data_IF_603300174652
#
_entry.id   IF_603300174652
#
_cell.length_a   1.000
_cell.length_b   1.000
_cell.length_c   1.000
_cell.angle_alpha   90.00
_cell.angle_beta   90.00
_cell.angle_gamma   90.00
#
_symmetry.space_group_name_H-M   'P 1'
#
loop_
_entity.id
_entity.type
_entity.pdbx_description
1 polymer ?
#
# COMPACT_ATOMS: atom_id res chain seq x y z
N UNK A 1 -28.77 15.08 -13.16
CA UNK A 1 -29.19 13.40 -13.42
C UNK A 1 -28.26 12.84 -14.30
N UNK A 2 -26.88 12.09 -13.72
CA UNK A 2 -26.65 11.51 -15.00
C UNK A 2 -26.64 10.72 -15.59
N UNK A 3 -26.97 10.72 -16.78
CA UNK A 3 -27.11 8.85 -17.56
C UNK A 3 -26.21 8.05 -17.05
N UNK A 4 -27.44 6.66 -17.23
CA UNK A 4 -26.08 5.82 -16.65
C UNK A 4 -25.78 5.08 -17.93
N UNK A 5 -24.85 5.91 -18.31
CA UNK A 5 -24.25 5.12 -19.19
C UNK A 5 -23.12 4.10 -18.83
N UNK A 6 -23.53 2.79 -19.36
CA UNK A 6 -22.97 1.54 -19.28
C UNK A 6 -22.24 1.19 -20.39
N UNK A 7 -20.78 1.48 -19.63
CA UNK A 7 -19.70 0.89 -20.71
C UNK A 7 -18.69 0.96 -19.62
N UNK A 8 -17.95 -0.12 -19.11
CA UNK A 8 -16.97 -0.44 -18.47
C UNK A 8 -16.12 0.18 -18.88
N UNK A 9 -15.53 0.74 -17.91
CA UNK A 9 -14.57 2.24 -18.18
C UNK A 9 -13.57 2.55 -17.00
N UNK A 10 -12.42 2.62 -17.07
CA UNK A 10 -11.86 3.49 -16.81
C UNK A 10 -12.41 5.11 -16.52
N UNK A 11 -12.67 5.48 -15.48
CA UNK A 11 -12.91 7.11 -15.31
C UNK A 11 -11.91 7.67 -14.77
N UNK A 12 -11.48 8.96 -15.45
CA UNK A 12 -10.48 9.86 -14.44
C UNK A 12 -11.64 10.79 -13.64
N UNK A 13 -10.77 10.79 -12.54
CA UNK A 13 -11.40 11.14 -11.33
C UNK A 13 -10.11 12.20 -10.46
N UNK A 14 -10.75 13.57 -9.73
CA UNK A 14 -9.82 14.07 -8.94
C UNK A 14 -10.49 14.15 -7.42
N UNK A 15 -11.27 13.35 -6.79
CA UNK A 15 -11.88 13.15 -5.98
C UNK A 15 -12.14 11.80 -5.35
N UNK A 16 -12.12 11.12 -4.20
CA UNK A 16 -12.25 10.15 -3.47
C UNK A 16 -13.75 9.70 -3.57
N UNK A 17 -14.56 10.99 -3.33
CA UNK A 17 -15.65 10.99 -3.46
C UNK A 17 -16.97 10.00 -4.80
N UNK A 18 -15.82 9.97 -5.62
CA UNK A 18 -16.45 9.63 -7.41
C UNK A 18 -16.91 8.09 -7.44
N UNK A 19 -16.66 7.18 -6.15
CA UNK A 19 -16.14 5.94 -6.30
C UNK A 19 -18.05 5.30 -5.67
N UNK A 20 -18.90 6.65 -4.98
CA UNK A 20 -19.91 6.24 -3.99
C UNK A 20 -21.50 6.66 -5.57
N UNK A 21 -20.89 7.14 -6.39
CA UNK A 21 -21.83 7.04 -7.68
C UNK A 21 -21.98 5.68 -8.28
N UNK A 22 -20.57 4.70 -8.18
CA UNK A 22 -20.38 3.45 -8.82
C UNK A 22 -21.13 2.37 -8.10
N UNK A 23 -20.65 2.35 -6.47
CA UNK A 23 -21.03 1.32 -5.39
C UNK A 23 -22.74 1.21 -5.69
N UNK A 24 -22.77 -0.24 -5.92
CA UNK A 24 -24.40 -0.57 -6.14
C UNK A 24 -24.28 -1.94 -4.78
N UNK A 25 -25.92 -2.49 -5.28
CA UNK A 25 -25.89 -3.54 -4.48
C UNK A 25 -24.63 -5.11 -4.93
N UNK A 26 -23.79 -5.59 -4.52
CA UNK A 26 -23.31 -6.63 -4.10
C UNK A 26 -22.04 -6.12 -5.57
N UNK A 27 -21.73 -4.72 -4.87
CA UNK A 27 -20.14 -4.47 -5.09
C UNK A 27 -19.36 -4.52 -3.95
N UNK A 28 -17.89 -4.83 -4.69
CA UNK A 28 -16.77 -4.90 -4.11
C UNK A 28 -15.95 -3.81 -4.16
N UNK A 29 -15.46 -2.95 -2.99
CA UNK A 29 -14.73 -1.82 -3.55
C UNK A 29 -13.02 -2.35 -3.35
N UNK A 30 -12.56 -2.13 -4.12
CA UNK A 30 -10.72 -2.18 -3.96
C UNK A 30 -10.29 -0.88 -4.56
N UNK A 31 -9.46 -0.60 -3.09
CA UNK A 31 -8.76 0.81 -3.26
C UNK A 31 -7.20 0.29 -3.06
N UNK A 32 -6.34 1.14 -3.90
CA UNK A 32 -5.21 1.02 -3.92
C UNK A 32 -4.59 1.98 -2.46
N UNK A 33 -3.45 1.87 -1.84
CA UNK A 33 -2.83 2.51 -0.67
C UNK A 33 -2.28 3.63 -0.67
N UNK A 34 -0.93 3.51 -1.69
CA UNK A 34 -0.12 4.51 -1.83
C UNK A 34 -0.31 6.15 -2.96
N UNK A 35 -0.44 7.29 -2.79
CA UNK A 35 -1.25 8.45 -3.21
C UNK A 35 -2.44 7.77 -3.40
N UNK A 36 -3.35 6.95 -2.92
CA UNK A 36 -5.09 6.68 -3.37
C UNK A 36 -5.44 7.24 -1.46
N UNK A 37 -5.04 5.67 -0.62
CA UNK A 37 -5.69 6.23 0.72
C UNK A 37 -4.95 7.13 1.61
N UNK A 38 -3.91 7.03 1.67
CA UNK A 38 -2.46 7.98 2.27
C UNK A 38 -0.93 7.99 1.33
N UNK A 39 -0.13 9.16 2.58
CA UNK A 39 0.84 9.66 1.51
C UNK A 39 1.45 9.96 2.66
N UNK A 40 3.14 9.18 2.32
CA UNK A 40 3.56 10.22 3.64
C UNK A 40 3.55 11.33 3.74
N UNK A 41 3.91 11.84 5.17
CA UNK A 41 3.55 13.58 5.67
C UNK A 41 4.90 13.98 5.27
N UNK A 42 5.57 13.60 4.23
CA UNK A 42 6.70 14.65 3.45
C UNK A 42 6.88 13.99 2.42
N UNK A 43 8.27 14.13 1.40
CA UNK A 43 9.00 14.12 0.28
C UNK A 43 9.53 12.62 0.52
N UNK A 44 10.47 11.98 1.71
CA UNK A 44 10.95 10.63 1.70
C UNK A 44 10.36 9.66 2.15
N UNK A 45 10.35 8.84 1.20
CA UNK A 45 9.50 7.70 1.50
C UNK A 45 8.12 7.62 0.75
N UNK A 46 7.91 8.85 -0.88
CA UNK A 46 6.98 8.69 -1.42
C UNK A 46 7.22 7.52 -2.30
N UNK A 47 6.16 7.38 -3.42
CA UNK A 47 6.00 6.77 -4.59
C UNK A 47 7.35 6.95 -5.45
N UNK A 48 6.99 8.29 -5.63
CA UNK A 48 7.70 8.77 -6.61
C UNK A 48 8.88 9.15 -6.51
N UNK A 49 9.54 9.65 -4.89
CA UNK A 49 10.83 9.31 -4.63
C UNK A 49 11.37 8.09 -4.69
N UNK A 50 11.01 7.20 -4.47
CA UNK A 50 11.58 5.26 -4.98
C UNK A 50 11.37 5.43 -6.54
N UNK A 51 10.59 6.29 -7.37
CA UNK A 51 11.06 5.66 -8.42
C UNK A 51 11.84 6.80 -9.08
N UNK A 52 12.38 7.93 -8.43
CA UNK A 52 13.74 8.74 -8.98
C UNK A 52 14.89 7.97 -8.62
N UNK A 53 14.68 7.47 -7.21
CA UNK A 53 15.61 6.61 -6.54
C UNK A 53 15.79 5.79 -7.51
N UNK A 54 15.32 4.83 -8.02
CA UNK A 54 15.62 3.79 -8.54
C UNK A 54 16.25 4.13 -10.38
N UNK A 55 15.57 5.08 -10.62
CA UNK A 55 15.62 5.81 -12.21
C UNK A 55 17.65 5.99 -11.85
N UNK A 56 17.88 7.08 -10.80
CA UNK A 56 19.22 7.19 -10.68
C UNK A 56 20.07 6.00 -10.23
N UNK A 57 19.67 4.77 -9.56
CA UNK A 57 20.62 4.33 -8.84
C UNK A 57 21.05 3.10 -10.52
N UNK A 58 19.83 2.82 -11.18
CA UNK A 58 20.68 2.79 -12.51
C UNK A 58 21.01 3.44 -13.48
N UNK A 59 21.18 4.63 -13.59
CA UNK A 59 21.84 5.39 -14.28
C UNK A 59 23.54 4.98 -13.76
N UNK A 60 23.73 5.32 -12.30
CA UNK A 60 24.83 4.74 -11.78
C UNK A 60 25.79 3.41 -12.43
N UNK A 61 25.10 2.31 -12.41
CA UNK A 61 25.59 1.21 -12.66
C UNK A 61 25.23 0.38 -13.64
N UNK A 62 25.77 -0.70 -14.52
CA UNK A 62 25.69 -1.70 -15.20
C UNK A 62 24.85 -2.75 -14.35
N UNK A 63 25.23 -3.17 -12.90
CA UNK A 63 23.98 -4.00 -12.80
C UNK A 63 22.94 -3.40 -11.74
N UNK A 64 21.81 -3.42 -12.79
CA UNK A 64 20.61 -2.82 -12.41
C UNK A 64 19.88 -3.72 -11.69
N UNK A 65 19.94 -4.69 -11.57
CA UNK A 65 19.38 -5.88 -10.68
C UNK A 65 19.92 -5.45 -8.94
N UNK A 66 21.16 -5.58 -8.91
CA UNK A 66 21.66 -5.15 -7.71
C UNK A 66 21.60 -3.93 -7.14
N UNK A 67 21.06 -2.46 -7.98
CA UNK A 67 20.59 -1.17 -8.02
C UNK A 67 19.51 -1.70 -7.17
N UNK A 68 18.29 -2.02 -8.23
CA UNK A 68 16.94 -2.08 -7.49
C UNK A 68 17.03 -2.70 -5.78
N UNK A 69 17.54 -3.84 -5.89
CA UNK A 69 17.86 -4.88 -4.73
C UNK A 69 18.21 -3.67 -3.32
N UNK A 70 18.83 -3.12 -3.64
CA UNK A 70 19.47 -1.67 -2.52
C UNK A 70 18.67 -0.57 -2.22
N UNK A 71 18.12 -0.39 -3.91
CA UNK A 71 16.81 0.31 -3.42
C UNK A 71 15.71 0.13 -2.58
N UNK A 72 15.32 -1.05 -3.12
CA UNK A 72 14.31 -1.88 -2.40
C UNK A 72 14.56 -1.69 -0.88
N UNK A 73 15.77 -2.61 -0.63
CA UNK A 73 16.20 -2.35 1.06
C UNK A 73 16.17 -1.09 1.78
N UNK A 74 16.47 -0.01 1.07
CA UNK A 74 16.88 1.32 1.44
C UNK A 74 14.90 1.93 2.00
N UNK A 75 14.26 1.51 0.74
CA UNK A 75 12.91 2.35 0.90
C UNK A 75 12.05 1.41 1.94
N UNK A 76 12.22 -0.02 2.20
CA UNK A 76 11.86 -0.50 3.38
C UNK A 76 12.42 0.02 4.73
N UNK A 77 13.42 0.44 4.76
CA UNK A 77 13.74 1.35 5.90
C UNK A 77 13.40 2.20 6.06
N UNK A 78 13.47 2.51 5.70
CA UNK A 78 12.88 4.36 5.32
C UNK A 78 11.38 4.13 5.92
N UNK A 79 10.46 3.21 5.02
CA UNK A 79 9.36 3.06 5.16
C UNK A 79 8.45 2.74 6.68
N UNK A 80 9.49 1.88 7.51
CA UNK A 80 9.59 1.76 8.93
C UNK A 80 9.86 3.04 9.60
N UNK A 81 9.78 4.04 9.34
CA UNK A 81 10.41 5.27 10.44
C UNK A 81 9.90 6.29 10.13
N UNK A 82 8.78 6.37 8.73
CA UNK A 82 8.19 7.22 8.29
C UNK A 82 6.64 7.86 8.69
N UNK A 83 6.26 8.67 8.86
CA UNK A 83 4.45 8.33 9.51
C UNK A 83 3.67 9.04 7.93
N UNK A 84 2.45 8.52 8.07
CA UNK A 84 1.43 8.95 6.54
C UNK A 84 0.33 9.70 6.94
N UNK A 85 -0.24 10.40 6.27
CA UNK A 85 -1.42 10.97 6.62
C UNK A 85 -2.25 10.48 5.11
N UNK A 86 -3.70 10.87 5.86
CA UNK A 86 -4.64 10.56 4.26
C UNK A 86 -4.02 11.54 3.33
N UNK A 87 -4.23 11.17 1.73
CA UNK A 87 -4.61 11.74 0.85
C UNK A 87 -5.68 13.21 0.55
N UNK A 88 -6.70 12.17 1.16
CA UNK A 88 -8.36 13.30 1.68
C UNK A 88 -8.63 12.80 2.61
N UNK A 89 -8.70 13.70 3.23
CA UNK A 89 -9.68 13.63 5.43
C UNK A 89 -10.55 12.86 5.21
N UNK A 90 -11.18 12.78 4.45
CA UNK A 90 -12.92 12.58 4.20
C UNK A 90 -12.82 11.03 3.88
N UNK A 91 -11.95 10.58 3.65
CA UNK A 91 -11.36 8.69 2.83
C UNK A 91 -11.69 7.78 4.43
N UNK A 92 -11.35 8.18 5.52
CA UNK A 92 -11.34 7.73 6.49
C UNK A 92 -13.11 7.49 6.89
N UNK A 93 -13.87 8.39 7.35
CA UNK A 93 -14.94 8.45 7.46
C UNK A 93 -16.27 7.39 5.94
N UNK A 94 -15.41 7.81 4.87
CA UNK A 94 -15.85 7.24 3.26
C UNK A 94 -16.16 5.37 4.16
N UNK A 95 -14.57 5.16 4.25
CA UNK A 95 -14.06 3.56 4.32
C UNK A 95 -14.86 3.09 5.43
N UNK A 96 -15.41 3.89 6.62
CA UNK A 96 -15.96 3.36 7.62
C UNK A 96 -17.29 3.14 7.19
N UNK A 97 -17.71 4.27 6.93
CA UNK A 97 -19.38 4.56 6.22
C UNK A 97 -19.79 2.87 5.48
N UNK A 98 -19.33 2.94 4.26
CA UNK A 98 -19.23 1.83 3.38
C UNK A 98 -19.02 0.71 4.25
N UNK A 99 -18.26 0.24 5.35
CA UNK A 99 -17.83 -1.41 5.51
C UNK A 99 -19.60 -1.01 6.66
N UNK A 100 -19.52 0.15 7.37
CA UNK A 100 -20.84 -0.25 8.38
C UNK A 100 -21.91 -0.29 7.43
N UNK A 101 -22.35 0.11 6.13
CA UNK A 101 -23.44 -0.13 5.59
C UNK A 101 -23.22 -1.68 4.29
N UNK A 102 -22.46 -2.65 4.98
CA UNK A 102 -21.99 -4.01 4.43
C UNK A 102 -21.39 -3.96 3.48
N UNK A 103 -20.39 -3.02 2.48
CA UNK A 103 -20.00 -3.12 1.54
C UNK A 103 -18.29 -3.42 1.67
N UNK A 104 -18.05 -4.54 0.99
CA UNK A 104 -17.10 -5.72 1.25
C UNK A 104 -15.80 -4.36 0.76
N UNK A 105 -14.63 -4.13 1.63
CA UNK A 105 -13.61 -3.05 1.20
C UNK A 105 -12.26 -4.18 1.13
N UNK A 106 -11.31 -4.24 -0.12
CA UNK A 106 -10.64 -5.01 0.00
C UNK A 106 -9.08 -3.79 -0.25
N UNK A 107 -8.21 -3.66 0.21
CA UNK A 107 -7.01 -3.02 -0.44
C UNK A 107 -5.47 -3.77 -0.95
N UNK A 108 -5.51 -3.37 -2.01
CA UNK A 108 -4.41 -3.92 -3.31
C UNK A 108 -3.38 -2.62 -3.34
N UNK A 109 -2.33 -3.68 -2.94
CA UNK A 109 -0.72 -2.21 -2.73
C UNK A 109 0.51 -3.24 -3.49
N UNK A 110 1.28 -2.07 -4.39
CA UNK A 110 2.43 -2.46 -4.50
C UNK A 110 3.43 -3.11 -3.84
N UNK A 111 3.26 -2.61 -2.06
CA UNK A 111 4.28 -2.13 -1.20
C UNK A 111 4.23 -3.90 -1.03
N UNK A 112 5.62 -4.48 -0.67
CA UNK A 112 6.37 -5.76 -0.29
C UNK A 112 5.82 -6.36 1.32
N UNK A 113 5.42 -7.76 1.02
CA UNK A 113 5.12 -8.16 2.47
C UNK A 113 5.95 -8.65 3.81
N UNK A 114 7.40 -7.31 3.52
CA UNK A 114 8.24 -7.03 4.56
C UNK A 114 7.35 -6.20 5.70
N UNK A 115 6.64 -5.46 4.54
CA UNK A 115 5.86 -4.15 5.03
C UNK A 115 4.58 -4.38 5.61
N UNK A 116 4.01 -5.97 5.87
CA UNK A 116 2.89 -5.79 6.53
C UNK A 116 2.37 -5.11 7.29
N UNK A 117 3.08 -5.29 8.79
CA UNK A 117 3.19 -4.68 10.17
C UNK A 117 3.01 -2.94 10.07
N UNK A 118 4.36 -2.65 9.07
CA UNK A 118 4.31 -1.06 9.10
C UNK A 118 3.03 -0.51 8.45
N UNK A 119 2.07 -1.39 7.32
CA UNK A 119 1.38 0.01 6.76
C UNK A 119 0.28 -0.31 7.56
N UNK A 120 0.01 -1.55 8.42
CA UNK A 120 -0.89 -1.61 9.23
C UNK A 120 -0.93 -0.85 10.29
N UNK A 121 -0.01 -0.44 10.92
CA UNK A 121 0.49 0.33 11.90
C UNK A 121 0.26 2.49 11.60
N UNK A 122 0.76 2.09 10.10
CA UNK A 122 0.38 3.53 9.44
C UNK A 122 -0.90 4.01 9.12
N UNK A 123 -1.61 2.57 8.49
CA UNK A 123 -3.39 2.45 8.50
C UNK A 123 -3.90 3.49 9.95
N UNK A 124 -3.35 2.57 10.97
CA UNK A 124 -3.79 2.53 12.26
C UNK A 124 -3.85 3.68 12.43
N UNK A 125 -2.77 4.08 12.49
CA UNK A 125 -1.94 5.85 13.05
C UNK A 125 -3.25 7.24 12.45
N UNK A 126 -3.83 6.90 10.99
CA UNK A 126 -4.91 7.41 10.29
C UNK A 126 -6.36 6.92 10.21
N UNK A 127 -6.63 6.55 11.15
CA UNK A 127 -7.92 5.74 11.36
C UNK A 127 -8.56 4.86 10.49
N UNK A 128 -7.62 4.16 9.92
CA UNK A 128 -8.36 3.47 8.96
C UNK A 128 -8.26 2.00 9.11
N UNK A 129 -9.14 1.13 8.86
CA UNK A 129 -9.04 -0.56 9.29
C UNK A 129 -9.55 -1.26 8.30
N UNK A 130 -8.97 -1.98 7.39
CA UNK A 130 -9.40 -3.04 6.16
C UNK A 130 -10.28 -4.14 6.45
N UNK A 131 -9.72 -4.98 8.14
CA UNK A 131 -10.04 -5.87 8.67
C UNK A 131 -11.56 -6.11 8.86
N UNK A 132 -11.99 -5.47 9.07
CA UNK A 132 -13.36 -5.22 9.31
C UNK A 132 -14.39 -5.82 8.50
N UNK A 133 -14.22 -6.21 7.25
CA UNK A 133 -15.14 -7.03 6.55
C UNK A 133 -14.81 -8.63 6.06
N UNK A 134 -13.71 -8.85 6.50
CA UNK A 134 -13.34 -10.03 6.23
C UNK A 134 -13.32 -10.93 7.09
N UNK A 135 -13.22 -12.23 7.43
CA UNK A 135 -12.94 -13.33 8.70
C UNK A 135 -11.70 -12.92 9.22
N UNK A 136 -11.40 -12.68 10.15
CA UNK A 136 -9.90 -12.36 10.98
C UNK A 136 -9.49 -13.48 11.32
N UNK A 137 -9.74 -14.50 11.41
CA UNK A 137 -9.60 -16.59 11.63
C UNK A 137 -8.92 -16.81 9.94
N UNK A 138 -8.50 -16.00 8.65
CA UNK A 138 -8.25 -15.65 7.77
C UNK A 138 -6.73 -15.65 7.96
N UNK A 139 -5.41 -16.61 7.98
CA UNK A 139 -4.31 -16.37 8.22
C UNK A 139 -3.61 -15.52 7.27
N UNK A 140 -2.46 -15.27 7.16
CA UNK A 140 -1.88 -14.96 6.34
C UNK A 140 -1.80 -15.33 5.06
N UNK A 141 -2.43 -15.72 3.92
CA UNK A 141 -2.38 -16.13 2.99
C UNK A 141 -1.36 -16.17 1.63
N UNK A 142 -0.71 -16.56 1.72
CA UNK A 142 0.51 -16.87 0.87
C UNK A 142 -0.16 -16.99 -0.83
N UNK A 143 0.23 -16.26 -1.84
CA UNK A 143 -0.86 -16.18 -2.98
C UNK A 143 0.53 -17.10 -3.77
N UNK A 144 0.26 -17.85 -4.48
CA UNK A 144 0.96 -18.74 -4.78
C UNK A 144 1.33 -18.07 -5.92
N UNK A 145 2.69 -18.15 -6.06
CA UNK A 145 3.72 -17.59 -7.13
C UNK A 145 4.89 -18.53 -7.01
N UNK A 146 5.47 -18.80 -8.70
CA UNK A 146 6.63 -19.90 -8.99
C UNK A 146 7.27 -18.87 -8.10
N UNK A 147 7.58 -18.11 -7.50
CA UNK A 147 9.07 -17.16 -6.57
C UNK A 147 8.83 -17.05 -4.90
N UNK A 148 9.47 -17.83 -5.10
CA UNK A 148 9.04 -18.42 -3.27
C UNK A 148 10.03 -17.22 -2.59
N UNK A 149 10.96 -15.92 -3.19
CA UNK A 149 10.81 -14.59 -2.81
C UNK A 149 10.36 -13.78 -2.97
N UNK A 150 9.42 -12.98 -2.03
CA UNK A 150 8.69 -11.77 -2.17
C UNK A 150 7.62 -12.28 -2.36
N UNK A 151 6.70 -13.53 -2.19
CA UNK A 151 5.24 -13.87 -2.12
C UNK A 151 3.98 -12.50 -1.80
N UNK A 152 3.49 -12.53 -2.79
CA UNK A 152 2.49 -11.93 -2.65
C UNK A 152 1.20 -12.18 -1.78
N UNK A 153 0.90 -11.70 -0.43
CA UNK A 153 0.14 -12.06 0.73
C UNK A 153 -1.01 -11.28 1.03
N UNK A 154 -2.36 -11.78 1.05
CA UNK A 154 -3.49 -11.34 1.60
C UNK A 154 -3.14 -11.42 3.14
N UNK A 155 -3.13 -10.22 3.75
CA UNK A 155 -3.56 -10.20 5.48
C UNK A 155 -4.82 -9.33 5.64
N UNK A 156 -5.42 -9.22 6.76
CA UNK A 156 -6.72 -8.38 7.48
C UNK A 156 -6.85 -7.21 6.42
N UNK A 157 -7.50 -8.02 4.82
CA UNK A 157 -8.28 -6.83 4.15
C UNK A 157 -7.57 -6.52 3.34
N UNK A 158 -5.88 -6.61 3.17
CA UNK A 158 -5.21 -5.93 2.23
C UNK A 158 -4.33 -7.02 1.39
N UNK A 159 -3.96 -7.22 0.20
CA UNK A 159 -3.48 -7.63 -0.49
C UNK A 159 -2.29 -7.26 -0.59
N UNK A 160 -0.82 -7.27 -0.47
CA UNK A 160 0.26 -6.76 -0.59
C UNK A 160 1.04 -7.72 -1.84
N UNK A 161 1.28 -7.32 -3.30
CA UNK A 161 1.09 -7.37 -4.27
C UNK A 161 2.99 -7.72 -4.95
N UNK A 162 3.84 -7.35 -3.79
CA UNK A 162 5.32 -7.24 -3.47
C UNK A 162 5.67 -6.53 -5.04
N UNK A 163 5.47 -5.36 -5.86
CA UNK A 163 5.80 -5.54 -6.63
C UNK A 163 5.08 -6.29 -8.13
N UNK A 164 4.63 -7.53 -8.16
CA UNK A 164 3.84 -8.28 -8.97
C UNK A 164 2.58 -7.68 -9.52
N UNK A 165 1.90 -8.13 -10.36
CA UNK A 165 0.73 -8.22 -11.00
C UNK A 165 -0.95 -8.02 -9.90
N UNK A 166 -1.19 -6.75 -9.65
CA UNK A 166 -2.16 -6.90 -9.25
C UNK A 166 -3.77 -7.51 -9.38
N UNK A 167 -3.61 -7.59 -10.51
CA UNK A 167 -4.70 -8.42 -11.55
C UNK A 167 -4.59 -10.27 -10.91
N UNK A 168 -3.29 -10.36 -11.38
CA UNK A 168 -2.75 -11.60 -10.57
C UNK A 168 -3.08 -12.06 -9.44
N UNK A 169 -2.55 -11.00 -8.28
CA UNK A 169 -2.90 -11.07 -7.17
C UNK A 169 -3.54 -11.18 -6.55
N UNK A 170 -5.13 -10.34 -6.96
CA UNK A 170 -6.60 -10.89 -6.82
C UNK A 170 -7.30 -12.07 -7.36
N UNK A 171 -6.70 -12.46 -8.34
CA UNK A 171 -7.86 -14.07 -9.31
C UNK A 171 -6.84 -14.72 -8.04
N UNK A 172 -5.95 -14.56 -7.49
CA UNK A 172 -5.51 -15.46 -6.66
C UNK A 172 -5.93 -15.45 -4.80
N UNK A 173 -6.20 -14.55 -4.86
CA UNK A 173 -7.45 -14.95 -3.59
C UNK A 173 -8.88 -15.15 -3.41
N UNK A 174 -9.31 -14.27 -4.95
CA UNK A 174 -10.83 -14.50 -5.69
C UNK A 174 -10.41 -16.49 -6.03
N UNK A 175 -10.17 -17.24 -6.30
CA UNK A 175 -9.87 -18.88 -6.65
C UNK A 175 -10.37 -19.16 -5.23
N UNK A 176 -10.22 -18.62 -4.08
CA UNK A 176 -10.20 -18.75 -2.36
C UNK A 176 -11.47 -18.44 -2.02
N UNK A 177 -11.83 -18.01 -2.62
CA UNK A 177 -13.12 -16.85 -2.40
C UNK A 177 -14.90 -18.02 -2.73
N UNK A 178 -15.27 -18.21 -1.38
CA UNK A 178 -16.47 -19.32 -2.04
C UNK A 178 -17.86 -18.26 -2.88
N UNK A 179 -17.74 -17.19 -2.73
CA UNK A 179 -18.39 -16.08 -3.26
C UNK A 179 -17.82 -14.99 -4.10
N UNK A 180 -17.81 -14.64 -5.05
CA UNK A 180 -17.35 -13.77 -6.13
C UNK A 180 -18.26 -11.89 -5.59
N UNK A 181 -18.41 -11.23 -6.35
CA UNK A 181 -19.17 -10.41 -6.16
C UNK A 181 -20.07 -10.00 -7.74
N UNK A 182 -20.85 -9.65 -8.11
CA UNK A 182 -21.12 -9.32 -9.77
C UNK A 182 -20.68 -8.13 -10.15
N UNK A 183 -19.97 -7.08 -8.94
CA UNK A 183 -19.47 -5.81 -9.39
C UNK A 183 -18.08 -5.76 -8.53
N UNK A 184 -17.08 -4.67 -8.97
CA UNK A 184 -15.55 -4.32 -8.62
C UNK A 184 -15.91 -2.57 -9.14
N UNK A 185 -15.55 -2.42 -8.06
CA UNK A 185 -15.57 -0.75 -8.15
C UNK A 185 -13.69 -0.90 -7.86
N UNK A 186 -12.86 -0.58 -8.65
CA UNK A 186 -11.46 0.10 -7.66
C UNK A 186 -11.11 1.69 -7.88
N UNK A 187 -9.95 2.15 -7.19
CA UNK A 187 -9.78 3.27 -7.07
C UNK A 187 -7.92 2.95 -7.30
N UNK A 188 -7.34 3.40 -8.12
CA UNK A 188 -5.91 3.61 -8.15
C UNK A 188 -5.09 4.63 -8.89
N UNK A 189 -4.39 5.29 -8.62
CA UNK A 189 -3.20 6.52 -8.79
C UNK A 189 -2.89 6.08 -9.87
N UNK A 190 -2.68 5.00 -10.49
CA UNK A 190 -2.19 4.11 -11.34
C UNK A 190 -2.91 3.58 -12.50
N UNK A 191 -3.60 3.84 -13.77
CA UNK A 191 -4.18 3.37 -14.93
C UNK A 191 -3.74 1.61 -15.16
N UNK A 192 -2.49 1.79 -15.30
CA UNK A 192 -1.91 0.23 -15.66
C UNK A 192 -2.54 -0.27 -15.02
N UNK A 193 -2.73 -0.22 -13.02
CA UNK A 193 -2.88 -1.45 -12.49
C UNK A 193 -4.56 -1.69 -12.75
N UNK A 194 -5.66 -0.21 -12.40
CA UNK A 194 -6.66 -0.36 -13.20
C UNK A 194 -6.88 -1.61 -14.61
N UNK A 195 -6.15 -1.38 -15.43
CA UNK A 195 -6.17 -2.53 -16.74
C UNK A 195 -5.90 -3.74 -16.08
N UNK A 196 -4.78 -4.11 -15.51
CA UNK A 196 -4.56 -5.48 -15.34
C UNK A 196 -5.80 -6.11 -14.28
N UNK A 197 -6.22 -5.44 -13.56
CA UNK A 197 -7.58 -6.05 -12.85
C UNK A 197 -8.46 -6.11 -13.56
N UNK A 198 -8.93 -4.95 -14.43
CA UNK A 198 -9.82 -5.05 -15.01
C UNK A 198 -9.94 -6.58 -16.14
N UNK A 199 -9.00 -6.42 -16.61
CA UNK A 199 -8.31 -7.99 -17.83
C UNK A 199 -9.19 -9.69 -17.04
N UNK A 200 -8.72 -8.84 -15.40
CA UNK A 200 -8.76 -10.23 -15.03
C UNK A 200 -10.13 -10.82 -14.32
N UNK A 201 -10.65 -9.61 -13.85
CA UNK A 201 -11.97 -9.93 -13.44
C UNK A 201 -13.16 -10.17 -14.59
N UNK A 202 -12.76 -9.14 -15.53
CA UNK A 202 -13.76 -9.32 -16.65
C UNK A 202 -14.07 -11.10 -17.43
N UNK A 203 -12.81 -11.46 -16.75
CA UNK A 203 -12.83 -13.22 -17.28
C UNK A 203 -13.48 -14.13 -16.09
N UNK A 204 -13.77 -12.95 -15.04
CA UNK A 204 -15.02 -14.45 -14.11
C UNK A 204 -15.60 -13.56 -14.22
N UNK A 205 -16.41 -12.84 -15.15
CA UNK A 205 -17.86 -12.69 -15.11
C UNK A 205 -18.19 -11.16 -14.19
N UNK A 206 -17.69 -10.65 -13.75
CA UNK A 206 -17.68 -9.77 -12.81
C UNK A 206 -17.65 -8.10 -13.33
N UNK A 207 -18.56 -7.26 -13.33
CA UNK A 207 -18.50 -6.20 -13.97
C UNK A 207 -17.70 -5.05 -13.38
N UNK A 208 -16.60 -4.76 -13.81
CA UNK A 208 -16.09 -3.36 -13.75
C UNK A 208 -16.20 -2.22 -14.18
N UNK A 209 -15.60 -1.13 -13.01
CA UNK A 209 -15.13 0.09 -12.76
C UNK A 209 -14.19 0.28 -12.24
N UNK A 210 -13.21 1.11 -13.36
CA UNK A 210 -12.07 1.66 -12.93
C UNK A 210 -11.92 3.26 -12.50
N UNK A 211 -11.29 3.85 -11.32
CA UNK A 211 -11.07 5.35 -10.84
C UNK A 211 -9.84 5.49 -10.96
N UNK A 212 -9.77 5.97 -12.27
CA UNK A 212 -8.22 6.52 -11.92
C UNK A 212 -7.93 7.81 -11.07
N UNK A 213 -7.44 7.94 -10.02
CA UNK A 213 -7.40 8.82 -8.97
C UNK A 213 -6.08 10.03 -9.28
N UNK A 214 -6.39 11.02 -9.78
CA UNK A 214 -5.12 11.81 -10.35
C UNK A 214 -5.20 12.64 -9.39
N UNK A 215 -5.71 12.46 -7.76
CA UNK A 215 -5.31 13.92 -6.91
C UNK A 215 -4.11 14.45 -6.54
N UNK A 216 -2.83 13.08 -6.61
CA UNK A 216 -1.71 13.47 -6.29
C UNK A 216 -1.19 14.02 -7.73
N UNK A 217 -1.33 14.01 -9.12
CA UNK A 217 -0.54 14.16 -10.15
C UNK A 217 0.30 14.94 -9.94
N UNK A 218 -0.12 16.50 -9.59
CA UNK A 218 0.20 17.64 -9.82
C UNK A 218 1.68 17.55 -8.70
N UNK A 219 1.56 17.01 -7.61
CA UNK A 219 2.96 17.10 -6.72
C UNK A 219 3.42 15.70 -6.74
N UNK A 220 2.69 14.62 -7.59
CA UNK A 220 3.69 13.45 -7.55
C UNK A 220 5.12 14.01 -8.88
N UNK A 221 4.41 15.05 -9.76
CA UNK A 221 5.20 15.13 -10.66
C UNK A 221 6.49 16.06 -10.49
N UNK A 222 6.15 17.02 -9.00
CA UNK A 222 6.62 18.21 -8.61
C UNK A 222 7.31 17.28 -7.18
N UNK A 223 7.78 16.07 -7.48
CA UNK A 223 8.64 15.79 -5.85
C UNK A 223 9.99 16.14 -5.76
N UNK A 224 10.18 16.68 -4.32
CA UNK A 224 10.86 17.42 -4.04
C UNK A 224 12.56 16.51 -3.75
N UNK A 225 13.10 16.38 -4.55
CA UNK A 225 14.06 14.75 -4.63
C UNK A 225 15.46 15.77 -3.54
N UNK A 226 15.49 17.22 -3.79
CA UNK A 226 16.40 17.79 -2.33
C UNK A 226 16.18 18.05 -1.02
N UNK A 227 14.32 17.93 -0.87
CA UNK A 227 14.05 17.67 0.42
C UNK A 227 14.36 16.05 1.04
N UNK A 228 13.50 15.31 0.12
CA UNK A 228 13.94 14.08 0.68
C UNK A 228 15.16 13.74 0.85
N UNK A 229 16.15 14.06 0.56
CA UNK A 229 17.64 13.97 0.13
C UNK A 229 18.10 14.24 2.02
N UNK A 230 17.41 15.62 2.14
CA UNK A 230 17.66 16.25 4.04
C UNK A 230 16.96 15.39 4.78
N UNK A 231 16.08 14.77 4.13
CA UNK A 231 14.88 14.43 5.60
C UNK A 231 15.73 12.85 5.76
N UNK A 232 16.38 12.16 4.19
CA UNK A 232 17.45 10.92 4.71
C UNK A 232 18.44 11.59 5.71
N UNK A 233 19.21 12.39 5.41
CA UNK A 233 20.22 13.08 6.04
C UNK A 233 19.58 12.56 7.80
N UNK A 234 18.69 13.07 8.03
CA UNK A 234 18.26 12.78 9.16
C UNK A 234 18.07 11.40 10.04
N UNK A 235 17.74 10.97 9.87
CA UNK A 235 17.60 9.38 9.34
C UNK A 235 18.66 8.23 9.12
N UNK A 236 19.98 9.09 8.38
CA UNK A 236 20.85 7.96 7.97
C UNK A 236 21.47 7.25 9.06
N UNK A 237 21.93 7.75 9.65
CA UNK A 237 22.75 6.86 11.15
C UNK A 237 21.10 6.08 12.29
N UNK A 238 20.23 5.89 11.87
CA UNK A 238 19.59 4.81 12.40
C UNK A 238 19.04 4.05 11.36
N UNK A 239 19.53 3.82 10.31
CA UNK A 239 19.43 2.47 9.22
C UNK A 239 20.52 1.53 9.19
N UNK A 240 20.29 0.26 8.62
CA UNK A 240 21.42 -0.62 8.66
C UNK A 240 22.72 0.10 7.78
N UNK A 241 23.69 -0.41 8.44
CA UNK A 241 25.01 -0.64 7.73
C UNK A 241 25.26 -0.64 6.21
N UNK A 242 24.56 -1.90 5.54
CA UNK A 242 24.13 -2.26 4.02
C UNK A 242 23.44 -0.97 3.35
N UNK A 243 22.42 -0.42 4.34
CA UNK A 243 21.59 0.55 3.58
C UNK A 243 22.46 1.97 3.59
N UNK A 244 23.44 2.09 4.67
CA UNK A 244 24.03 3.52 4.58
C UNK A 244 25.18 3.54 3.60
N UNK A 245 25.65 2.24 3.66
CA UNK A 245 26.88 2.41 1.91
C UNK A 245 25.72 2.72 1.04
N UNK A 246 24.63 1.97 0.84
CA UNK A 246 23.94 2.21 -0.48
C UNK A 246 23.71 3.61 -0.66
N UNK A 247 23.56 4.35 0.15
CA UNK A 247 23.06 5.99 0.75
C UNK A 247 24.24 6.58 -0.18
N UNK A 248 25.18 6.40 0.40
CA UNK A 248 27.09 6.76 0.00
C UNK A 248 27.00 6.49 -1.11
N UNK A 249 27.21 5.01 -1.70
CA UNK A 249 27.65 4.71 -3.09
C UNK A 249 26.63 5.15 -3.98
N UNK A 250 25.28 5.69 -3.90
CA UNK A 250 24.22 6.27 -4.67
C UNK A 250 24.22 8.27 -4.45
N UNK A 251 25.18 8.41 -3.61
CA UNK A 251 25.80 9.38 -3.51
C UNK A 251 24.39 10.94 -2.99
N UNK A 252 22.83 10.39 -2.16
CA UNK A 252 21.79 11.04 -1.64
C UNK A 252 21.73 11.54 -0.93
N UNK A 253 23.04 11.91 0.04
CA UNK A 253 23.19 12.41 0.99
C UNK A 253 24.72 13.43 0.95
N UNK A 254 24.75 15.24 0.75
CA UNK A 254 25.91 15.75 0.55
C UNK A 254 26.35 15.79 2.03
N UNK A 255 27.84 16.11 2.18
CA UNK A 255 28.18 16.25 3.39
C UNK A 255 28.30 17.58 3.88
N UNK A 256 27.57 18.55 3.42
CA UNK A 256 27.36 20.08 3.75
C UNK A 256 26.25 20.04 4.04
N UNK A 257 25.21 19.46 4.22
CA UNK A 257 24.03 19.81 4.64
C UNK A 257 24.06 20.15 5.89
N UNK A 258 23.42 21.24 6.01
CA UNK A 258 23.45 21.79 7.56
C UNK A 258 21.78 21.20 8.00
N UNK A 259 21.70 20.48 8.74
CA UNK A 259 20.64 19.84 9.08
C UNK A 259 20.06 20.54 9.99
N UNK A 260 19.33 20.82 9.80
CA UNK A 260 17.90 21.50 10.59
C UNK A 260 17.38 20.70 11.27
N UNK A 261 18.12 20.01 12.64
CA UNK A 261 17.58 18.66 13.32
C UNK A 261 16.22 19.54 13.51
N UNK A 262 16.06 20.80 14.05
CA UNK A 262 14.75 21.56 15.04
C UNK A 262 13.36 21.06 13.87
N UNK A 263 13.65 21.25 12.23
CA UNK A 263 12.76 21.35 11.29
C UNK A 263 12.49 19.86 10.57
N UNK A 264 13.10 19.09 11.43
CA UNK A 264 13.48 17.91 11.21
C UNK A 264 12.50 17.19 12.62
N UNK A 265 12.76 17.69 13.58
CA UNK A 265 11.53 16.81 15.15
C UNK A 265 10.40 16.79 15.02
N UNK A 266 10.47 14.95 15.62
CA UNK A 266 8.82 14.72 15.55
C UNK A 266 8.88 13.78 14.31
N UNK A 267 9.28 13.99 12.94
CA UNK A 267 8.72 13.66 11.76
C UNK A 267 8.70 12.22 11.44
N UNK A 268 9.52 11.38 12.38
CA UNK A 268 9.97 9.86 12.35
C UNK A 268 9.44 9.22 13.75
N UNK A 269 9.22 8.18 13.38
CA UNK A 269 8.95 7.02 14.78
C UNK A 269 9.58 7.01 15.48
N UNK A 270 9.71 7.17 17.30
CA UNK A 270 10.58 7.22 17.74
C UNK A 270 11.01 5.61 18.05
N UNK A 271 12.36 4.99 17.07
CA UNK A 271 12.12 3.85 17.46
C UNK A 271 12.58 3.13 19.02
N UNK A 272 12.48 3.84 19.59
CA UNK A 272 12.96 3.13 21.51
C UNK A 272 11.68 2.45 21.79
N UNK A 273 10.79 2.44 21.25
CA UNK A 273 9.60 1.11 22.00
C UNK A 273 9.69 -0.05 20.69
N UNK A 274 10.47 0.05 20.17
CA UNK A 274 10.97 -1.25 19.39
C UNK A 274 11.89 -2.65 20.08
N UNK A 275 12.62 -1.92 20.68
CA UNK A 275 13.66 -2.12 21.74
C UNK A 275 13.23 -2.97 23.57
N UNK A 276 11.93 -2.91 23.58
CA UNK A 276 11.67 -3.05 24.32
C UNK A 276 10.48 -3.62 24.83
N UNK A 277 10.22 -4.27 23.52
CA UNK A 277 8.98 -5.28 23.11
C UNK A 277 9.65 -7.19 23.76
N UNK A 278 10.31 -6.89 25.09
CA UNK A 278 10.61 -8.24 25.24
C UNK A 278 9.57 -8.72 26.62
N UNK A 279 9.27 -8.32 27.21
CA UNK A 279 8.34 -8.31 28.52
C UNK A 279 7.28 -7.95 28.90
N UNK A 280 6.16 -7.94 27.92
CA UNK A 280 4.99 -8.00 28.20
C UNK A 280 3.96 -8.70 27.34
N UNK A 281 2.89 -9.11 27.34
CA UNK A 281 2.36 -10.42 27.13
C UNK A 281 1.79 -9.94 25.79
N UNK A 282 1.87 -11.34 24.94
CA UNK A 282 1.11 -11.32 23.74
C UNK A 282 -0.20 -10.94 23.95
N UNK A 283 -0.97 -10.79 22.78
CA UNK A 283 -2.18 -10.97 22.62
C UNK A 283 -2.46 -12.36 21.38
N UNK A 284 -2.35 -13.30 23.18
CA UNK A 284 -2.48 -14.47 22.50
C UNK A 284 -2.83 -15.52 24.25
N UNK A 285 -3.78 -15.16 24.06
CA UNK A 285 -4.71 -16.57 25.30
C UNK A 285 -6.03 -16.37 24.28
N UNK A 286 -6.26 -17.52 23.80
CA UNK A 286 -7.45 -18.38 23.93
C UNK A 286 -7.49 -19.52 23.05
N UNK A 287 -7.35 -20.62 24.01
CA UNK A 287 -7.08 -22.08 24.02
C UNK A 287 -8.12 -22.63 22.99
N UNK A 288 -7.67 -23.45 22.05
CA UNK A 288 -8.28 -24.71 21.18
C UNK A 288 -9.47 -24.77 21.12
N UNK A 289 -10.27 -24.64 19.87
CA UNK A 289 -10.74 -26.18 19.68
C UNK A 289 -10.52 -26.25 18.44
N UNK A 290 -10.35 -27.74 18.14
CA UNK A 290 -9.96 -28.44 16.64
C UNK A 290 -10.99 -28.88 15.95
N UNK A 291 -12.01 -28.23 15.13
CA UNK A 291 -12.92 -28.70 14.09
C UNK A 291 -13.16 -27.92 13.32
N UNK A 292 -12.73 -27.97 12.09
CA UNK A 292 -13.45 -27.10 10.97
C UNK A 292 -14.42 -27.93 9.80
N UNK A 293 -15.69 -27.13 10.25
CA UNK A 293 -17.02 -27.57 9.86
C UNK A 293 -17.66 -26.63 9.36
N UNK A 294 -17.19 -26.56 8.18
CA UNK A 294 -18.43 -25.26 7.12
C UNK A 294 -19.84 -26.03 7.59
N UNK A 295 -20.49 -25.34 7.89
CA UNK A 295 -21.79 -25.60 8.08
C UNK A 295 -22.44 -24.77 6.98
N UNK A 296 -23.76 -25.67 5.56
CA UNK A 296 -24.44 -25.25 5.08
C UNK A 296 -25.88 -24.43 5.53
N UNK A 297 -25.49 -23.41 5.11
CA UNK A 297 -27.12 -22.75 4.97
C UNK A 297 -27.57 -21.95 3.45
#
# INVERSE_FOLDING_TARGET
>A
MLVRNSEEKIIETQSIRDMLQLISYDTWLLLDIDNTVMEPLHELGSDQWFVKLIEHACQLTSNKEEAMISVVKLYQEVQHRIRTKTVEPEIVHLVKALQDSGVPILALTARDSSLIETTRCQLKDIGIDFSRCWDTSAKKIELDNEDKENNPTYSGGIIFCSGKDKGKCLNSLLTHTPKLPKHIVMVDDKEKHLLHVKEIIERNGIRFHGLRYGFLDEKAKNVNMQAAHIQLACIKQELSSPVQNTIERLQLVSSNVHIQHTKYAGFFRNLHHLKRKHNEPSCTNEKYDSSVKFSRN
#
